data_IF_800894977172
#
_entry.id   IF_800894977172
#
_cell.length_a   1.000
_cell.length_b   1.000
_cell.length_c   1.000
_cell.angle_alpha   90.00
_cell.angle_beta   90.00
_cell.angle_gamma   90.00
#
_symmetry.space_group_name_H-M   'P 1'
#
loop_
_entity.id
_entity.type
_entity.pdbx_description
1 polymer ?
#
# COMPACT_ATOMS: atom_id res chain seq x y z
N UNK A 1 3.09 -2.07 15.59
CA UNK A 1 2.47 -2.24 15.10
C UNK A 1 2.67 -0.90 13.82
N UNK A 2 3.24 -0.11 13.71
CA UNK A 2 4.14 0.75 12.60
C UNK A 2 4.94 -0.02 11.39
N UNK A 3 5.73 -1.08 12.28
CA UNK A 3 5.84 -1.86 11.44
C UNK A 3 5.44 -3.23 10.61
N UNK A 4 4.01 -3.65 11.63
CA UNK A 4 3.56 -4.49 10.64
C UNK A 4 2.78 -3.95 9.50
N UNK A 5 2.36 -2.76 9.97
CA UNK A 5 1.46 -2.04 8.71
C UNK A 5 2.36 -2.11 7.25
N UNK A 6 3.64 -1.37 7.87
CA UNK A 6 4.68 -1.24 6.98
C UNK A 6 4.78 -2.61 5.86
N UNK A 7 5.19 -3.67 6.54
CA UNK A 7 5.03 -5.21 6.31
C UNK A 7 3.67 -5.96 5.36
N UNK A 8 2.66 -5.69 5.45
CA UNK A 8 1.22 -5.66 4.57
C UNK A 8 1.32 -4.19 3.84
N UNK A 9 1.61 -3.23 3.70
CA UNK A 9 1.55 -2.44 2.68
C UNK A 9 2.70 -2.86 1.83
N UNK A 10 3.89 -3.45 2.02
CA UNK A 10 5.23 -3.91 1.21
C UNK A 10 4.94 -5.04 0.35
N UNK A 11 4.04 -6.07 1.17
CA UNK A 11 3.20 -7.40 0.75
C UNK A 11 2.38 -6.82 -0.29
N UNK A 12 1.44 -6.22 -0.23
CA UNK A 12 0.30 -5.73 -1.23
C UNK A 12 0.81 -4.87 -2.37
N UNK A 13 1.86 -4.35 -2.29
CA UNK A 13 2.95 -3.83 -3.06
C UNK A 13 3.76 -4.92 -4.02
N UNK A 14 4.28 -5.95 -3.28
CA UNK A 14 4.78 -7.03 -4.17
C UNK A 14 4.06 -7.81 -4.81
N UNK A 15 2.07 -8.38 -4.29
CA UNK A 15 1.23 -8.58 -5.06
C UNK A 15 1.23 -7.89 -6.87
N UNK A 16 0.89 -6.47 -6.20
CA UNK A 16 0.87 -5.59 -7.53
C UNK A 16 2.17 -5.26 -8.34
N UNK A 17 2.89 -6.24 -8.59
CA UNK A 17 3.84 -6.20 -9.19
C UNK A 17 5.09 -5.05 -9.27
N UNK A 18 4.92 -4.03 -7.83
CA UNK A 18 5.50 -2.82 -7.60
C UNK A 18 7.12 -3.53 -6.97
N UNK A 19 7.90 -3.10 -7.21
CA UNK A 19 9.31 -3.49 -6.10
C UNK A 19 10.04 -2.13 -6.51
N UNK A 20 10.38 -1.97 -5.06
CA UNK A 20 11.74 -1.07 -5.28
C UNK A 20 11.26 0.18 -4.28
N UNK A 21 9.88 0.34 -4.19
CA UNK A 21 9.50 1.62 -3.21
C UNK A 21 9.38 1.22 -1.63
N UNK A 22 10.36 2.36 -1.24
CA UNK A 22 10.14 2.16 0.52
C UNK A 22 8.50 2.54 1.13
N UNK A 23 8.08 2.01 1.99
CA UNK A 23 6.85 2.08 2.47
C UNK A 23 7.45 3.32 3.71
N UNK A 24 6.86 4.14 3.90
CA UNK A 24 6.84 5.16 5.12
C UNK A 24 5.73 5.31 4.94
N UNK A 25 5.31 4.39 6.71
CA UNK A 25 4.24 4.42 7.79
C UNK A 25 4.44 5.94 8.10
N UNK A 26 3.60 6.88 8.60
CA UNK A 26 4.07 8.24 9.76
C UNK A 26 2.58 7.92 10.37
N UNK A 27 2.21 9.24 11.66
CA UNK A 27 1.18 9.41 12.69
C UNK A 27 0.99 10.49 11.78
N UNK A 28 0.22 10.71 11.72
CA UNK A 28 -0.52 12.09 10.91
C UNK A 28 -0.71 13.37 11.72
N UNK A 29 0.00 14.49 11.60
CA UNK A 29 -0.48 15.47 11.92
C UNK A 29 -1.70 15.62 12.80
N UNK A 30 -2.61 15.66 11.43
CA UNK A 30 -4.09 15.89 11.94
C UNK A 30 -4.75 14.37 12.36
N UNK A 31 -5.24 14.74 13.23
CA UNK A 31 -5.94 13.08 13.99
C UNK A 31 -7.38 12.86 13.04
N UNK A 32 -7.88 13.80 12.29
CA UNK A 32 -9.06 13.18 11.39
C UNK A 32 -8.51 12.21 10.47
N UNK A 33 -7.26 12.09 10.26
CA UNK A 33 -7.05 11.09 8.85
C UNK A 33 -6.54 9.83 9.08
N UNK A 34 -7.14 9.12 10.79
CA UNK A 34 -6.43 7.98 11.31
C UNK A 34 -5.21 8.18 12.21
N UNK A 35 -5.23 6.73 12.57
CA UNK A 35 -3.74 6.47 13.65
C UNK A 35 -2.74 6.42 13.06
N UNK A 36 -2.28 6.11 11.56
CA UNK A 36 -1.56 5.81 10.57
C UNK A 36 -2.15 6.25 9.16
N UNK A 37 -1.20 7.09 8.66
CA UNK A 37 -0.83 7.35 6.89
C UNK A 37 0.31 6.93 6.45
N UNK A 38 0.27 7.00 4.62
CA UNK A 38 1.27 6.71 4.32
C UNK A 38 1.25 6.85 3.09
N UNK A 39 2.49 7.66 2.15
CA UNK A 39 2.60 8.38 0.95
C UNK A 39 3.14 7.44 -0.05
N UNK A 40 3.01 5.79 0.30
CA UNK A 40 3.77 4.89 -0.92
C UNK A 40 3.00 4.91 -1.92
N UNK A 41 1.42 5.13 -2.09
CA UNK A 41 0.25 5.72 -3.60
C UNK A 41 1.59 6.26 -4.47
N UNK A 42 1.95 7.68 -3.57
CA UNK A 42 2.31 8.82 -4.56
C UNK A 42 3.91 8.50 -4.32
N UNK A 43 4.98 7.61 -3.91
CA UNK A 43 5.81 7.53 -4.18
C UNK A 43 6.30 6.58 -5.85
N UNK A 44 5.07 5.38 -4.97
CA UNK A 44 5.49 4.40 -5.83
C UNK A 44 5.11 5.12 -7.83
N UNK A 45 3.91 6.32 -8.00
CA UNK A 45 3.27 6.86 -8.78
C UNK A 45 4.31 7.51 -9.59
N UNK A 46 5.34 8.41 -8.67
CA UNK A 46 5.73 9.65 -9.00
C UNK A 46 6.99 8.73 -9.20
N UNK A 47 7.80 7.94 -9.17
CA UNK A 47 9.02 7.29 -8.86
C UNK A 47 9.27 6.79 -10.43
N UNK A 48 9.37 7.29 -11.15
CA UNK A 48 10.06 6.69 -12.40
C UNK A 48 10.77 5.00 -12.82
N UNK A 49 11.40 4.88 -11.74
CA UNK A 49 12.69 3.78 -11.34
C UNK A 49 11.23 2.62 -10.67
N UNK A 50 10.46 2.97 -10.14
CA UNK A 50 9.33 2.09 -9.80
C UNK A 50 8.52 1.61 -11.10
N UNK A 51 9.19 0.46 -11.43
CA UNK A 51 8.55 -0.50 -12.35
C UNK A 51 7.23 -0.93 -12.33
N UNK A 52 6.18 -0.34 -12.44
CA UNK A 52 4.72 -0.29 -12.52
C UNK A 52 5.02 -0.90 -13.79
N UNK A 53 5.24 -2.53 -13.66
CA UNK A 53 5.37 -3.13 -14.89
C UNK A 53 3.54 -3.36 -15.57
N UNK A 54 2.63 -3.03 -14.88
CA UNK A 54 1.71 -2.66 -15.59
C UNK A 54 0.73 -1.21 -15.32
N UNK A 55 1.05 -0.12 -16.45
CA UNK A 55 0.01 1.10 -16.27
C UNK A 55 -1.02 1.21 -16.42
N UNK A 56 -1.81 0.44 -15.83
CA UNK A 56 -3.31 0.30 -15.32
C UNK A 56 -3.48 1.38 -14.67
N UNK A 57 -3.40 2.24 -14.33
CA UNK A 57 -3.18 2.86 -13.31
C UNK A 57 -3.26 4.34 -13.79
N UNK A 58 -3.79 4.95 -14.04
CA UNK A 58 -3.53 6.56 -15.01
C UNK A 58 -3.59 7.55 -13.54
N UNK A 59 -3.56 7.55 -11.85
CA UNK A 59 -4.00 7.94 -11.28
C UNK A 59 -3.36 7.52 -9.91
N UNK A 60 -2.58 8.32 -8.86
CA UNK A 60 -2.41 7.72 -7.99
C UNK A 60 -3.25 7.34 -6.83
N UNK A 61 -4.45 7.98 -6.71
CA UNK A 61 -5.73 7.43 -6.39
C UNK A 61 -6.21 5.57 -6.74
N UNK A 62 -6.38 5.85 -7.98
CA UNK A 62 -6.77 4.33 -8.32
C UNK A 62 -5.51 3.11 -7.75
N UNK A 63 -4.22 3.87 -8.12
CA UNK A 63 -2.75 2.62 -7.51
C UNK A 63 -3.49 2.68 -6.02
N UNK A 64 -4.27 3.55 -4.88
CA UNK A 64 -4.14 4.02 -3.89
C UNK A 64 -5.27 3.11 -3.58
N UNK A 65 -6.44 2.76 -4.30
CA UNK A 65 -7.52 1.81 -4.30
C UNK A 65 -7.25 0.78 -4.58
N UNK A 66 -6.19 0.70 -5.47
CA UNK A 66 -5.81 -1.21 -5.50
C UNK A 66 -4.83 -1.83 -4.60
N UNK A 67 -4.32 -0.82 -3.87
CA UNK A 67 -3.04 -1.50 -2.83
C UNK A 67 -4.23 -1.47 -1.72
N UNK A 68 -5.47 -0.64 -1.29
CA UNK A 68 -6.21 -1.17 -0.19
C UNK A 68 -7.22 -2.31 -0.58
N UNK A 69 -7.47 -2.82 -1.72
CA UNK A 69 -8.19 -4.40 -2.59
C UNK A 69 -6.87 -5.18 -2.21
N UNK A 70 -6.25 -5.15 -2.32
CA UNK A 70 -4.87 -6.07 -2.10
C UNK A 70 -4.93 -6.55 -0.94
N UNK A 71 -4.89 -5.35 0.35
CA UNK A 71 -4.68 -5.27 1.89
C UNK A 71 -5.91 -6.01 2.08
N UNK A 72 -7.27 -5.36 1.68
CA UNK A 72 -8.73 -6.30 1.95
C UNK A 72 -8.75 -7.48 1.87
N UNK A 73 -7.95 -8.05 0.76
CA UNK A 73 -7.77 -9.39 0.27
C UNK A 73 -6.86 -10.65 0.62
N UNK A 74 -5.88 -9.86 1.23
CA UNK A 74 -4.97 -10.16 2.27
C UNK A 74 -5.47 -10.45 3.86
N UNK A 75 -6.02 -9.59 3.72
CA UNK A 75 -6.62 -9.61 5.35
C UNK A 75 -8.00 -10.44 5.54
N UNK A 76 -8.91 -10.25 4.49
CA UNK A 76 -10.03 -11.14 3.97
C UNK A 76 -9.61 -12.94 3.82
N UNK A 77 -8.21 -13.09 3.48
CA UNK A 77 -7.75 -14.56 3.14
C UNK A 77 -7.12 -14.56 4.66
N UNK A 78 -6.42 -13.59 5.37
CA UNK A 78 -5.56 -14.03 6.68
C UNK A 78 -7.09 -13.98 7.80
N UNK A 79 -8.18 -13.56 7.99
CA UNK A 79 -9.06 -13.71 8.64
C UNK A 79 -10.11 -14.74 8.56
N UNK A 80 -10.51 -15.55 7.13
CA UNK A 80 -11.00 -16.25 6.64
C UNK A 80 -10.24 -18.11 6.70
N UNK A 81 -9.21 -17.83 7.57
CA UNK A 81 -8.07 -18.95 7.66
C UNK A 81 -6.87 -18.86 9.36
N UNK A 82 -8.04 -18.71 10.06
CA UNK A 82 -7.35 -19.04 11.60
C UNK A 82 -8.59 -19.13 12.22
N UNK A 83 -9.50 -20.04 12.98
CA UNK A 83 -8.64 -21.04 14.03
C UNK A 83 -7.69 -20.97 14.89
#
# INVERSE_FOLDING_TARGET
>A
MKQQIQTIIEHALASLGVSGVAASVDVPENAGHGDYATNVAMAAFGNEKCKLKNVKWKTPLEFAAAIKEAITKDQTIANAGIV
#
